data_IF_484647432462
#
_entry.id   IF_484647432462
#
_cell.length_a   1.000
_cell.length_b   1.000
_cell.length_c   1.000
_cell.angle_alpha   90.00
_cell.angle_beta   90.00
_cell.angle_gamma   90.00
#
_symmetry.space_group_name_H-M   'P 1'
#
loop_
_entity.id
_entity.type
_entity.pdbx_description
1 polymer ?
#
# COMPACT_ATOMS: atom_id res chain seq x y z
N UNK A 1 71.83 -17.93 -50.85
CA UNK A 1 71.94 -16.72 -52.61
C UNK A 1 71.36 -17.95 -53.58
N UNK A 2 70.13 -17.09 -54.21
CA UNK A 2 69.66 -17.81 -55.44
C UNK A 2 68.42 -18.73 -55.31
N UNK A 3 67.08 -18.22 -55.10
CA UNK A 3 66.21 -17.02 -56.09
C UNK A 3 65.25 -18.31 -56.95
N UNK A 4 64.34 -18.24 -57.03
CA UNK A 4 62.93 -18.85 -57.69
C UNK A 4 61.60 -18.57 -57.50
N UNK A 5 61.28 -17.60 -57.45
CA UNK A 5 59.64 -17.18 -57.91
C UNK A 5 59.09 -18.01 -59.23
N UNK A 6 57.88 -18.41 -58.88
CA UNK A 6 56.63 -18.09 -59.97
C UNK A 6 55.55 -18.84 -59.57
N UNK A 7 54.35 -17.53 -59.07
CA UNK A 7 52.84 -17.12 -59.75
C UNK A 7 52.04 -18.29 -60.38
N UNK A 8 51.19 -17.99 -59.41
CA UNK A 8 49.63 -18.02 -59.70
C UNK A 8 48.74 -18.93 -60.45
N UNK A 9 48.01 -19.45 -60.33
CA UNK A 9 46.25 -19.41 -60.83
C UNK A 9 45.09 -19.39 -59.99
N UNK A 10 44.11 -18.49 -60.19
CA UNK A 10 43.04 -18.56 -59.53
C UNK A 10 41.84 -19.63 -59.72
N UNK A 11 41.20 -20.54 -59.16
CA UNK A 11 39.33 -20.45 -59.03
C UNK A 11 39.04 -21.25 -57.78
N UNK A 12 37.99 -21.39 -57.52
CA UNK A 12 36.76 -20.00 -57.43
C UNK A 12 35.74 -20.39 -56.49
N UNK A 13 35.00 -20.11 -55.26
CA UNK A 13 33.44 -19.86 -55.62
C UNK A 13 33.04 -21.23 -54.25
N UNK A 14 32.85 -20.47 -52.78
CA UNK A 14 31.78 -21.03 -51.92
C UNK A 14 31.74 -22.48 -51.40
N UNK A 15 31.88 -22.08 -49.73
CA UNK A 15 31.19 -21.87 -48.90
C UNK A 15 30.20 -22.86 -49.01
N UNK A 16 29.87 -24.04 -47.92
CA UNK A 16 28.68 -24.34 -46.81
C UNK A 16 29.10 -25.52 -45.91
N UNK A 17 29.56 -25.08 -44.83
CA UNK A 17 29.34 -25.94 -43.65
C UNK A 17 28.19 -25.95 -43.49
N UNK A 18 27.42 -27.46 -43.13
CA UNK A 18 26.00 -27.08 -42.51
C UNK A 18 26.23 -26.97 -40.68
N UNK A 19 25.58 -26.30 -40.26
CA UNK A 19 24.62 -26.39 -38.90
C UNK A 19 25.15 -27.06 -38.10
N UNK A 20 25.65 -26.20 -36.76
CA UNK A 20 25.55 -26.72 -35.60
C UNK A 20 24.28 -25.71 -34.96
N UNK A 21 22.81 -26.72 -34.91
CA UNK A 21 21.78 -26.54 -33.98
C UNK A 21 22.42 -25.80 -32.94
N UNK A 22 21.84 -24.66 -32.14
CA UNK A 22 22.21 -23.80 -30.95
C UNK A 22 20.60 -23.18 -30.83
N UNK A 23 19.55 -23.87 -30.18
CA UNK A 23 18.69 -23.51 -29.77
C UNK A 23 18.29 -23.30 -28.42
N UNK A 24 18.98 -22.27 -28.20
CA UNK A 24 19.11 -21.54 -27.10
C UNK A 24 17.71 -20.28 -27.27
N UNK A 25 16.37 -19.99 -26.63
CA UNK A 25 15.75 -19.51 -26.51
C UNK A 25 16.14 -18.34 -26.09
N UNK A 26 16.65 -17.23 -26.57
CA UNK A 26 16.84 -15.91 -26.15
C UNK A 26 15.29 -15.49 -26.37
N UNK A 27 14.34 -15.44 -24.69
CA UNK A 27 13.25 -14.44 -24.64
C UNK A 27 13.70 -13.73 -24.54
N UNK A 28 13.58 -12.54 -25.93
CA UNK A 28 13.67 -11.52 -26.13
C UNK A 28 12.76 -10.77 -24.75
N UNK A 29 12.65 -10.00 -23.67
CA UNK A 29 11.77 -9.31 -22.68
C UNK A 29 11.84 -8.17 -24.00
N UNK A 30 11.19 -7.54 -24.76
CA UNK A 30 11.12 -6.15 -25.22
C UNK A 30 10.55 -5.48 -24.49
N UNK A 31 11.83 -4.61 -23.81
CA UNK A 31 10.96 -3.05 -22.98
C UNK A 31 10.62 -2.23 -23.74
N UNK A 32 9.18 -2.29 -23.18
CA UNK A 32 7.87 -1.02 -23.53
C UNK A 32 8.54 0.12 -23.39
N UNK A 33 9.25 1.27 -24.40
CA UNK A 33 9.85 2.07 -23.77
C UNK A 33 7.90 3.07 -24.39
N UNK A 34 7.87 4.08 -23.50
CA UNK A 34 6.57 4.41 -23.32
C UNK A 34 6.99 6.01 -23.72
N UNK A 35 6.24 6.99 -24.67
CA UNK A 35 6.25 8.84 -24.36
C UNK A 35 5.99 8.93 -23.29
N UNK A 36 6.39 10.39 -22.81
CA UNK A 36 5.54 11.43 -22.07
C UNK A 36 4.08 11.36 -21.95
N UNK A 37 3.62 11.37 -23.31
CA UNK A 37 2.42 11.74 -23.34
C UNK A 37 1.49 10.24 -22.41
N UNK A 38 2.20 8.61 -23.04
CA UNK A 38 1.59 7.70 -22.98
C UNK A 38 1.45 7.61 -20.99
N UNK A 39 2.51 8.24 -20.56
CA UNK A 39 3.09 7.99 -18.92
C UNK A 39 1.88 8.81 -18.31
N UNK A 40 1.85 10.26 -19.16
CA UNK A 40 0.77 10.45 -18.62
C UNK A 40 -0.52 10.71 -18.12
N UNK A 41 -0.93 9.74 -19.35
CA UNK A 41 -2.10 9.21 -19.75
C UNK A 41 -2.78 8.22 -18.37
N UNK A 42 -1.97 7.06 -18.49
CA UNK A 42 -1.55 6.29 -17.49
C UNK A 42 -1.68 6.42 -16.37
N UNK A 43 -0.66 7.97 -15.86
CA UNK A 43 -0.96 8.23 -14.24
C UNK A 43 -2.67 8.65 -14.07
N UNK A 44 -3.15 9.41 -15.37
CA UNK A 44 -4.63 10.07 -15.24
C UNK A 44 -5.43 8.95 -15.04
N UNK A 45 -5.67 8.10 -15.92
CA UNK A 45 -6.47 6.79 -16.04
C UNK A 45 -5.75 6.00 -14.50
N UNK A 46 -4.84 5.79 -14.02
CA UNK A 46 -4.49 5.47 -12.77
C UNK A 46 -5.36 5.85 -11.60
N UNK A 47 -4.77 7.25 -11.85
CA UNK A 47 -5.89 8.49 -10.41
C UNK A 47 -7.08 8.46 -10.58
N UNK A 48 -8.02 8.18 -11.77
CA UNK A 48 -9.51 8.04 -11.93
C UNK A 48 -10.24 6.64 -11.93
N UNK A 49 -9.48 5.50 -11.62
CA UNK A 49 -9.40 4.69 -11.15
C UNK A 49 -9.54 4.01 -9.35
N UNK A 50 -8.95 4.74 -8.92
CA UNK A 50 -8.70 5.02 -7.70
C UNK A 50 -9.47 5.76 -7.46
N UNK A 51 -9.82 7.07 -7.43
CA UNK A 51 -10.66 7.99 -7.46
C UNK A 51 -12.53 6.91 -7.75
N UNK A 52 -12.63 6.26 -8.27
CA UNK A 52 -13.79 5.56 -8.29
C UNK A 52 -14.09 4.74 -7.21
N UNK A 53 -13.16 3.89 -7.08
CA UNK A 53 -12.96 2.81 -6.19
C UNK A 53 -13.40 3.38 -4.83
N UNK A 54 -12.71 4.62 -4.39
CA UNK A 54 -12.99 5.46 -3.26
C UNK A 54 -14.54 5.75 -3.28
N UNK A 55 -14.92 6.37 -4.10
CA UNK A 55 -16.39 6.90 -4.43
C UNK A 55 -17.09 5.47 -4.05
N UNK A 56 -17.33 4.43 -4.84
CA UNK A 56 -17.91 3.57 -4.53
C UNK A 56 -18.05 2.60 -3.11
N UNK A 57 -16.48 2.92 -2.42
CA UNK A 57 -16.63 2.53 -0.69
C UNK A 57 -17.17 3.29 0.03
N UNK A 58 -17.15 4.74 -0.66
CA UNK A 58 -18.13 5.79 0.20
C UNK A 58 -19.90 5.76 0.20
N UNK A 59 -19.81 5.15 -1.16
CA UNK A 59 -21.51 5.25 -1.17
C UNK A 59 -21.57 3.95 -0.75
N UNK A 60 -20.91 2.40 -0.90
CA UNK A 60 -21.69 1.62 -0.02
C UNK A 60 -21.77 1.93 1.82
N UNK A 61 -20.86 2.54 2.09
CA UNK A 61 -21.25 2.86 3.71
C UNK A 61 -22.35 3.32 3.54
N UNK A 62 -22.58 4.53 3.06
CA UNK A 62 -23.53 5.55 3.19
C UNK A 62 -24.67 4.36 3.21
N UNK A 63 -25.01 3.33 2.15
CA UNK A 63 -25.96 2.87 1.87
C UNK A 63 -26.49 1.76 2.79
N UNK A 64 -25.21 0.96 3.41
CA UNK A 64 -25.33 -0.22 4.52
C UNK A 64 -25.35 0.05 5.56
N UNK A 65 -24.54 1.35 6.40
CA UNK A 65 -24.09 1.56 7.73
C UNK A 65 -24.89 3.43 7.82
N UNK A 66 -25.60 4.00 7.12
CA UNK A 66 -25.60 5.44 7.39
C UNK A 66 -24.27 6.28 7.80
N UNK A 67 -23.14 5.43 7.72
CA UNK A 67 -21.86 6.42 7.79
C UNK A 67 -20.77 6.88 6.61
N UNK A 68 -20.24 7.56 6.34
CA UNK A 68 -19.30 7.62 5.72
C UNK A 68 -17.77 6.52 5.87
N UNK A 69 -18.14 5.88 7.15
CA UNK A 69 -16.65 5.01 7.48
C UNK A 69 -17.18 3.76 7.06
N UNK A 70 -15.79 3.03 6.43
CA UNK A 70 -15.81 1.64 6.33
C UNK A 70 -13.95 1.24 6.36
N UNK A 71 -14.23 0.05 6.96
CA UNK A 71 -13.15 -0.76 7.22
C UNK A 71 -12.70 -1.74 5.88
N UNK A 72 -11.57 -2.35 5.89
CA UNK A 72 -11.60 -3.37 4.88
C UNK A 72 -10.18 -4.21 5.52
N UNK A 73 -10.10 -5.26 5.82
CA UNK A 73 -8.89 -6.39 6.14
C UNK A 73 -8.73 -6.94 5.42
N UNK A 74 -7.68 -6.76 4.54
CA UNK A 74 -6.83 -7.98 3.57
C UNK A 74 -5.59 -8.73 4.20
N UNK A 75 -6.33 -10.27 3.88
CA UNK A 75 -5.56 -11.11 4.22
C UNK A 75 -5.54 -11.89 3.11
N UNK A 76 -4.26 -12.61 2.85
CA UNK A 76 -3.97 -13.73 1.91
C UNK A 76 -4.60 -13.65 0.20
N UNK A 77 -4.71 -12.18 -0.18
CA UNK A 77 -5.77 -11.93 -1.77
C UNK A 77 -7.51 -11.77 -0.64
N UNK A 78 -7.58 -12.25 0.12
CA UNK A 78 -9.53 -11.95 0.63
C UNK A 78 -9.58 -10.29 1.63
N UNK A 79 -10.66 -10.69 1.51
CA UNK A 79 -10.96 -9.18 1.55
C UNK A 79 -12.26 -9.13 2.14
N UNK A 80 -12.20 -8.71 4.28
CA UNK A 80 -12.99 -8.83 4.81
C UNK A 80 -13.64 -7.44 5.09
N UNK A 81 -14.83 -7.00 4.59
CA UNK A 81 -15.49 -5.83 4.73
C UNK A 81 -15.67 -5.20 6.64
N UNK A 82 -15.61 -4.17 6.97
CA UNK A 82 -16.44 -3.71 8.70
C UNK A 82 -16.76 -2.66 8.73
N UNK A 83 -18.27 -2.18 8.82
CA UNK A 83 -18.30 -0.95 8.78
C UNK A 83 -18.45 -0.32 9.92
N UNK A 84 -18.35 0.87 10.34
CA UNK A 84 -17.88 1.70 11.35
C UNK A 84 -19.29 2.65 11.56
N UNK A 85 -19.17 3.81 12.86
CA UNK A 85 -19.94 4.65 12.83
C UNK A 85 -19.19 6.03 12.65
N UNK A 86 -19.68 7.23 12.87
CA UNK A 86 -18.94 8.54 12.43
C UNK A 86 -17.50 8.74 12.56
N UNK A 87 -16.86 7.95 13.43
CA UNK A 87 -15.45 8.27 14.02
C UNK A 87 -14.75 7.08 14.17
N UNK A 88 -15.34 5.83 14.00
CA UNK A 88 -14.37 4.95 14.18
C UNK A 88 -14.95 3.28 13.34
N UNK A 89 -14.34 2.47 13.18
CA UNK A 89 -14.15 1.08 12.75
C UNK A 89 -14.73 0.15 14.02
N UNK A 90 -16.03 -0.44 14.17
CA UNK A 90 -16.01 -1.07 15.30
C UNK A 90 -15.45 -2.92 15.41
N UNK A 91 -15.19 -3.50 16.13
CA UNK A 91 -14.58 -4.59 16.20
C UNK A 91 -14.95 -5.57 17.46
N UNK A 92 -16.38 -5.86 17.21
CA UNK A 92 -17.38 -6.59 18.44
C UNK A 92 -16.72 -8.07 18.32
N UNK A 93 -16.21 -8.76 19.82
CA UNK A 93 -16.18 -9.70 19.61
C UNK A 93 -16.87 -10.89 19.54
N UNK A 94 -16.29 -12.17 19.01
CA UNK A 94 -17.42 -13.01 17.99
C UNK A 94 -17.98 -12.66 17.04
N UNK A 95 -17.52 -11.60 15.72
CA UNK A 95 -17.50 -10.73 14.58
C UNK A 95 -16.51 -11.91 13.87
N UNK A 96 -16.95 -11.84 12.92
CA UNK A 96 -15.90 -12.53 11.70
C UNK A 96 -14.89 -11.37 11.63
N UNK A 97 -14.73 -10.47 11.53
CA UNK A 97 -13.46 -9.42 11.49
C UNK A 97 -12.74 -9.24 12.79
N UNK A 98 -13.57 -9.41 13.76
CA UNK A 98 -12.76 -9.54 15.22
C UNK A 98 -12.18 -10.74 15.58
N UNK A 99 -12.55 -12.07 15.12
CA UNK A 99 -11.79 -13.28 14.83
C UNK A 99 -10.41 -12.90 14.09
N UNK A 100 -11.19 -12.49 12.79
CA UNK A 100 -10.04 -12.55 11.78
C UNK A 100 -8.75 -12.39 12.74
N UNK A 101 -8.91 -10.94 13.12
CA UNK A 101 -8.29 -10.08 13.72
C UNK A 101 -6.97 -10.70 15.37
N UNK A 102 -7.77 -11.83 15.68
CA UNK A 102 -7.49 -12.35 16.90
C UNK A 102 -6.51 -14.04 16.51
N UNK A 103 -7.23 -14.19 15.77
CA UNK A 103 -6.79 -15.36 14.96
C UNK A 103 -5.40 -15.56 13.88
N UNK A 104 -5.27 -14.50 13.63
CA UNK A 104 -4.22 -13.90 12.49
C UNK A 104 -2.98 -14.18 12.84
N UNK A 105 -1.75 -14.63 11.99
CA UNK A 105 -0.69 -14.19 12.51
C UNK A 105 -0.05 -12.99 12.92
N UNK A 106 1.33 -12.23 13.65
CA UNK A 106 0.93 -10.97 13.78
C UNK A 106 2.26 -10.47 12.37
N UNK A 107 1.57 -8.92 12.31
CA UNK A 107 1.95 -8.56 11.04
C UNK A 107 1.16 -9.12 10.03
N UNK A 108 0.35 -9.54 9.70
CA UNK A 108 -0.16 -10.58 8.36
C UNK A 108 -1.69 -9.87 7.34
N UNK A 109 -2.04 -8.65 8.70
CA UNK A 109 -2.89 -8.17 8.03
C UNK A 109 -2.55 -6.74 7.32
N UNK A 110 -3.34 -6.24 6.13
CA UNK A 110 -3.20 -4.53 5.87
C UNK A 110 -4.44 -4.53 6.05
N UNK A 111 -5.07 -3.71 6.29
CA UNK A 111 -5.76 -2.61 6.93
C UNK A 111 -6.11 -1.30 6.51
N UNK A 112 -7.35 -1.23 5.42
CA UNK A 112 -7.56 -0.09 4.63
C UNK A 112 -8.77 0.86 5.84
N UNK A 113 -8.47 1.84 5.96
CA UNK A 113 -9.95 2.40 6.53
C UNK A 113 -9.98 3.82 5.75
N UNK A 114 -11.68 4.08 5.49
CA UNK A 114 -11.84 5.06 4.64
C UNK A 114 -12.31 6.18 5.74
N UNK A 115 -11.35 7.45 5.64
CA UNK A 115 -11.49 8.57 7.03
C UNK A 115 -12.34 10.06 5.95
N UNK A 116 -13.86 9.82 6.27
CA UNK A 116 -14.22 10.67 5.34
C UNK A 116 -14.29 12.62 5.98
N UNK A 117 -13.48 12.59 7.45
CA UNK A 117 -13.41 13.86 7.98
C UNK A 117 -12.28 14.54 7.52
N UNK A 118 -11.65 14.21 6.31
CA UNK A 118 -10.46 14.73 5.71
C UNK A 118 -9.33 14.89 6.83
N UNK A 119 -9.28 14.02 7.76
CA UNK A 119 -7.90 13.93 8.62
C UNK A 119 -7.20 12.48 8.34
N UNK A 120 -5.80 12.68 8.97
CA UNK A 120 -4.96 12.20 8.72
C UNK A 120 -5.13 11.37 9.97
N UNK A 121 -4.29 10.27 10.84
CA UNK A 121 -4.77 9.37 11.36
C UNK A 121 -4.73 9.90 12.85
N UNK A 122 -6.10 9.66 13.16
CA UNK A 122 -6.74 9.87 14.77
C UNK A 122 -6.02 9.21 15.74
N UNK A 123 -6.48 9.49 17.11
CA UNK A 123 -5.74 8.77 18.38
C UNK A 123 -6.17 7.24 18.33
N UNK A 124 -7.48 7.55 17.79
CA UNK A 124 -8.14 5.99 18.06
C UNK A 124 -7.49 4.84 16.39
N UNK A 125 -7.05 5.16 15.31
CA UNK A 125 -6.73 4.98 14.42
C UNK A 125 -5.33 4.08 15.01
N UNK A 126 -4.52 5.12 15.75
CA UNK A 126 -3.00 4.58 16.47
C UNK A 126 -3.10 3.32 17.32
N UNK A 127 -4.18 3.67 18.48
CA UNK A 127 -4.55 2.90 19.26
C UNK A 127 -5.29 1.60 18.94
N UNK A 128 -5.68 1.52 17.80
CA UNK A 128 -6.54 -0.45 17.10
C UNK A 128 -5.28 -0.71 16.28
N UNK A 129 -4.07 -0.22 15.49
CA UNK A 129 -3.08 -0.43 14.87
C UNK A 129 -2.35 -0.83 15.95
N UNK A 130 -1.89 -0.55 16.85
CA UNK A 130 -1.03 -0.50 17.90
C UNK A 130 -1.69 -1.90 18.79
N UNK A 131 -2.58 -1.89 19.26
CA UNK A 131 -3.58 -3.09 19.92
C UNK A 131 -3.12 -4.15 18.71
N UNK A 132 -3.98 -4.20 18.27
CA UNK A 132 -3.63 -5.06 17.31
C UNK A 132 -2.43 -6.09 16.90
N UNK A 133 -2.51 -7.02 17.19
CA UNK A 133 -0.77 -7.64 16.70
C UNK A 133 -0.87 -7.71 15.06
N UNK A 134 -2.01 -8.70 15.01
CA UNK A 134 -2.00 -9.08 13.54
C UNK A 134 -2.08 -8.03 11.81
N UNK A 135 -2.44 -6.46 12.72
CA UNK A 135 -2.13 -5.82 11.62
C UNK A 135 -0.99 -5.01 11.52
N UNK A 136 -0.60 -5.27 9.93
CA UNK A 136 1.49 -4.75 9.78
C UNK A 136 1.22 -3.50 9.19
N UNK A 137 -0.07 -3.09 8.73
CA UNK A 137 -0.30 -1.88 7.97
C UNK A 137 -1.69 -1.05 8.02
N UNK A 138 -1.22 0.11 8.60
CA UNK A 138 -2.71 0.90 8.74
C UNK A 138 -2.95 1.65 7.70
N UNK A 139 -4.06 1.80 6.69
CA UNK A 139 -3.97 2.58 5.35
C UNK A 139 -5.20 3.70 5.59
N UNK A 140 -4.86 4.88 5.67
CA UNK A 140 -6.06 5.94 5.78
C UNK A 140 -6.38 6.29 4.35
N UNK A 141 -7.44 5.75 3.63
CA UNK A 141 -8.17 6.77 2.55
C UNK A 141 -8.93 8.03 2.55
N UNK A 142 -8.99 9.05 2.28
CA UNK A 142 -9.70 10.08 2.37
C UNK A 142 -10.30 10.50 0.87
N UNK A 143 -11.68 11.09 1.07
CA UNK A 143 -12.35 11.36 -0.39
C UNK A 143 -11.85 12.28 -1.22
N UNK A 144 -10.40 12.63 -1.16
CA UNK A 144 -9.60 12.90 -1.95
C UNK A 144 -8.61 12.26 -2.80
N UNK A 145 -8.52 11.33 -2.19
CA UNK A 145 -7.54 10.52 -2.90
C UNK A 145 -6.18 11.06 -1.97
N UNK A 146 -5.95 11.02 -0.77
CA UNK A 146 -4.79 11.48 -0.11
C UNK A 146 -4.61 9.55 0.57
N UNK A 147 -4.20 9.14 0.45
CA UNK A 147 -3.50 7.83 1.07
C UNK A 147 -2.34 8.25 2.21
N UNK A 148 -2.53 8.04 3.39
CA UNK A 148 -1.87 8.17 4.21
C UNK A 148 -1.34 6.31 4.90
N UNK A 149 -0.44 6.06 4.74
CA UNK A 149 -0.09 4.81 6.01
C UNK A 149 1.10 4.59 6.85
N UNK A 150 0.79 3.75 8.02
CA UNK A 150 1.67 3.48 8.30
C UNK A 150 2.07 2.18 8.54
N UNK A 151 3.33 1.48 8.89
CA UNK A 151 3.73 -0.16 8.34
C UNK A 151 4.32 -0.63 9.96
N UNK A 152 3.90 -1.53 10.52
CA UNK A 152 5.21 -2.01 11.61
C UNK A 152 6.48 -2.38 10.68
N UNK A 153 7.58 -1.83 11.17
CA UNK A 153 8.49 -2.58 10.20
C UNK A 153 9.62 -3.37 11.12
N UNK A 154 10.38 -4.53 10.68
CA UNK A 154 11.38 -4.98 11.63
C UNK A 154 12.24 -4.33 12.92
N UNK A 155 12.01 -2.86 12.95
CA UNK A 155 12.56 -1.72 13.77
C UNK A 155 11.21 -1.60 14.81
N UNK A 156 10.28 -1.86 14.00
CA UNK A 156 9.13 -1.32 15.39
C UNK A 156 9.19 -1.92 16.29
N UNK A 157 9.39 -0.94 17.94
CA UNK A 157 8.91 -1.58 19.26
C UNK A 157 7.73 -1.36 19.65
N UNK A 158 6.63 -1.98 20.32
CA UNK A 158 5.53 -1.53 20.80
C UNK A 158 5.51 -1.30 22.31
N UNK A 159 6.65 -1.49 22.64
CA UNK A 159 6.71 -1.03 24.34
C UNK A 159 7.19 0.65 24.27
N UNK A 160 7.88 1.05 22.97
CA UNK A 160 8.28 2.18 23.35
C UNK A 160 7.29 3.07 22.38
N UNK A 161 6.72 2.56 21.50
CA UNK A 161 5.35 3.09 20.85
C UNK A 161 4.02 3.73 21.85
N UNK A 162 4.20 2.47 23.17
CA UNK A 162 3.33 2.77 23.90
C UNK A 162 3.59 3.67 24.81
N UNK A 163 4.99 4.16 25.27
CA UNK A 163 5.68 5.12 25.68
C UNK A 163 5.54 6.58 25.12
N UNK A 164 5.02 6.87 23.98
CA UNK A 164 5.24 7.92 23.02
C UNK A 164 3.63 8.13 23.09
N UNK A 165 2.89 7.12 22.72
CA UNK A 165 1.56 7.25 23.16
C UNK A 165 0.85 8.18 23.98
N UNK A 166 1.48 7.36 25.47
CA UNK A 166 1.13 8.19 26.83
C UNK A 166 1.55 9.38 27.43
N UNK A 167 3.05 9.66 26.61
CA UNK A 167 3.03 10.99 26.73
C UNK A 167 2.75 12.15 25.97
N UNK A 168 1.82 11.65 24.80
CA UNK A 168 0.92 12.84 24.12
C UNK A 168 -0.16 12.73 24.30
N UNK A 169 -0.95 11.47 25.41
CA UNK A 169 -2.03 11.58 25.86
C UNK A 169 -1.83 12.10 27.13
N UNK A 170 -0.76 12.48 28.11
CA UNK A 170 -0.76 13.64 28.86
C UNK A 170 -0.61 14.68 28.33
N UNK A 171 0.04 14.65 27.61
CA UNK A 171 0.38 16.61 27.11
C UNK A 171 -0.91 17.25 26.62
N UNK A 172 -2.05 16.28 26.05
CA UNK A 172 -2.64 16.88 25.47
C UNK A 172 -3.96 16.93 26.90
N UNK A 173 -4.02 16.21 27.92
CA UNK A 173 -4.61 16.31 28.89
C UNK A 173 -4.24 17.70 29.43
N UNK A 174 -3.12 17.87 29.72
CA UNK A 174 -2.30 19.10 30.21
C UNK A 174 -3.05 21.03 29.78
N UNK A 175 -3.02 20.64 28.21
CA UNK A 175 -3.49 21.78 27.50
C UNK A 175 -4.80 21.67 27.76
N UNK A 176 -5.59 21.25 27.92
CA UNK A 176 -6.84 21.08 27.87
C UNK A 176 -7.09 21.40 29.01
N UNK A 177 -6.72 21.26 29.92
CA UNK A 177 -6.35 21.97 31.61
C UNK A 177 -6.13 23.27 31.60
N UNK A 178 -5.25 23.57 31.23
CA UNK A 178 -4.86 24.85 30.79
C UNK A 178 -5.96 25.98 30.13
N UNK A 179 -6.62 25.26 29.06
CA UNK A 179 -8.05 26.06 28.36
C UNK A 179 -8.86 26.52 28.96
N UNK A 180 -9.21 25.53 29.64
CA UNK A 180 -10.04 25.08 30.94
C UNK A 180 -10.08 26.39 32.16
N UNK A 181 -8.63 26.31 32.44
CA UNK A 181 -8.40 27.24 33.60
C UNK A 181 -8.41 29.15 33.02
N UNK A 182 -7.69 29.16 31.87
CA UNK A 182 -7.98 30.17 30.92
C UNK A 182 -9.16 30.95 30.62
N UNK A 183 -10.61 30.14 30.76
CA UNK A 183 -11.55 30.52 29.96
C UNK A 183 -12.26 30.76 31.78
N UNK A 184 -11.63 30.25 32.80
CA UNK A 184 -12.66 30.41 34.30
C UNK A 184 -11.93 31.49 34.74
N UNK A 185 -10.79 32.15 34.16
CA UNK A 185 -10.14 33.44 34.48
C UNK A 185 -10.46 34.71 33.60
N UNK A 186 -11.29 34.86 33.15
CA UNK A 186 -11.96 35.79 32.05
C UNK A 186 -13.20 35.82 32.70
#
# INVERSE_FOLDING_TARGET
MSHGKNESNITDVTQNEEQLDNSDEQSQRNEKTFSQEEVSQLIKERIARERKKSDERIKDAKENNNSNEVGYLLKDGKVIKVYGDQDNVSFVPGEKATELLLDSKPNSIVMLHNHPGQSGFSLNDLEMFIENKSIRTLTIVTNYTVVKYISKTPLYNQSQVYKIMKDIKQSITIRNNEAIVDNILK
#
